data_IF_249777447663
#
_entry.id   IF_249777447663
#
_cell.length_a   1.000
_cell.length_b   1.000
_cell.length_c   1.000
_cell.angle_alpha   90.00
_cell.angle_beta   90.00
_cell.angle_gamma   90.00
#
_symmetry.space_group_name_H-M   'P 1'
#
loop_
_entity.id
_entity.type
_entity.pdbx_description
1 polymer ?
#
# COMPACT_ATOMS: atom_id res chain seq x y z
N UNK A 1 -31.43 35.82 -14.98
CA UNK A 1 -32.13 35.06 -13.88
C UNK A 1 -31.37 35.26 -12.79
N UNK A 2 -31.76 35.84 -11.77
CA UNK A 2 -30.75 35.29 -10.09
C UNK A 2 -30.46 34.55 -9.77
N UNK A 3 -29.42 33.98 -10.16
CA UNK A 3 -28.78 32.02 -9.18
C UNK A 3 -28.73 32.67 -7.76
N UNK A 4 -29.90 31.30 -7.49
CA UNK A 4 -30.24 31.82 -6.00
C UNK A 4 -29.06 31.29 -5.53
N UNK A 5 -27.92 32.65 -4.34
CA UNK A 5 -26.91 32.22 -3.83
C UNK A 5 -26.85 31.74 -2.32
N UNK A 6 -28.47 30.88 -1.92
CA UNK A 6 -28.91 30.04 -0.87
C UNK A 6 -27.89 29.06 -1.14
N UNK A 7 -27.65 27.85 -1.74
CA UNK A 7 -27.11 26.79 -2.34
C UNK A 7 -25.24 26.19 -1.69
N UNK A 8 -25.06 27.88 -1.92
CA UNK A 8 -23.41 28.32 -1.36
C UNK A 8 -22.83 28.39 -0.15
N UNK A 9 -23.73 28.30 0.81
CA UNK A 9 -23.20 28.72 2.17
C UNK A 9 -24.80 27.62 2.71
N UNK A 10 -24.60 26.30 2.33
CA UNK A 10 -25.60 25.58 2.98
C UNK A 10 -24.53 24.31 4.27
N UNK A 11 -25.36 23.27 4.67
CA UNK A 11 -25.14 22.07 5.48
C UNK A 11 -24.72 21.46 4.58
N UNK A 12 -24.71 21.32 3.29
CA UNK A 12 -24.74 20.06 2.73
C UNK A 12 -23.40 20.92 1.43
N UNK A 13 -23.00 22.04 1.31
CA UNK A 13 -21.88 22.71 0.94
C UNK A 13 -20.78 22.78 2.33
N UNK A 14 -21.28 22.92 3.23
CA UNK A 14 -19.85 22.85 4.83
C UNK A 14 -19.81 21.07 4.49
N UNK A 15 -20.62 20.06 4.48
CA UNK A 15 -20.23 19.11 4.08
C UNK A 15 -19.26 18.62 3.59
N UNK A 16 -19.60 18.94 2.40
CA UNK A 16 -18.35 18.42 1.29
C UNK A 16 -16.68 19.46 1.22
N UNK A 17 -16.88 20.69 2.44
CA UNK A 17 -15.66 20.97 2.11
C UNK A 17 -14.98 20.40 3.31
N UNK A 18 -15.96 19.83 4.70
CA UNK A 18 -14.94 19.01 5.32
C UNK A 18 -14.42 18.00 4.75
N UNK A 19 -15.23 17.18 4.20
CA UNK A 19 -14.26 15.90 3.71
C UNK A 19 -13.43 16.02 2.84
N UNK A 20 -13.62 17.14 2.01
CA UNK A 20 -12.10 17.46 0.92
C UNK A 20 -11.15 18.47 1.73
N UNK A 21 -11.30 19.19 2.93
CA UNK A 21 -10.06 19.36 3.95
C UNK A 21 -10.15 18.03 4.95
N UNK A 22 -10.43 17.07 5.36
CA UNK A 22 -9.99 16.17 6.06
C UNK A 22 -8.91 15.17 6.02
N UNK A 23 -8.17 15.20 4.54
CA UNK A 23 -7.71 14.29 4.05
C UNK A 23 -6.65 15.52 3.11
N UNK A 24 -6.89 17.04 3.35
CA UNK A 24 -6.14 17.83 2.73
C UNK A 24 -4.34 17.87 3.15
N UNK A 25 -3.50 18.37 2.39
CA UNK A 25 -2.16 18.93 3.04
C UNK A 25 -2.04 19.87 3.59
N UNK A 26 -3.19 20.69 3.40
CA UNK A 26 -3.53 22.21 3.68
C UNK A 26 -4.37 22.16 5.33
N UNK A 27 -4.92 20.92 5.59
CA UNK A 27 -5.57 20.72 6.96
C UNK A 27 -5.08 21.69 8.29
N UNK A 28 -3.75 21.30 8.65
CA UNK A 28 -3.03 22.37 9.66
C UNK A 28 -2.18 23.89 9.00
N UNK A 29 -2.70 24.13 7.76
CA UNK A 29 -1.89 25.03 7.26
C UNK A 29 -3.35 26.51 8.01
N UNK A 30 -2.55 27.68 8.73
CA UNK A 30 -3.18 28.60 8.89
C UNK A 30 -4.20 29.13 8.07
N UNK A 31 -5.53 29.30 8.84
CA UNK A 31 -6.64 30.06 7.83
C UNK A 31 -6.36 31.37 7.05
N UNK A 32 -5.43 31.96 7.94
CA UNK A 32 -5.29 33.45 8.05
C UNK A 32 -4.04 33.10 6.45
N UNK A 33 -3.58 32.04 6.41
CA UNK A 33 -2.76 32.37 4.77
C UNK A 33 -3.42 31.33 4.01
N UNK A 34 -4.33 30.45 4.32
CA UNK A 34 -5.05 30.03 3.08
C UNK A 34 -5.66 31.18 2.62
N UNK A 35 -6.51 32.09 3.39
CA UNK A 35 -7.23 33.47 3.37
C UNK A 35 -6.30 34.56 2.29
N UNK A 36 -5.32 34.36 2.62
CA UNK A 36 -4.18 35.85 1.44
C UNK A 36 -4.37 34.66 0.10
N UNK A 37 -4.26 33.89 -0.15
CA UNK A 37 -3.98 33.16 -1.97
C UNK A 37 -5.41 33.33 -2.01
N UNK A 38 -6.80 33.01 -1.49
CA UNK A 38 -7.64 33.72 -1.93
C UNK A 38 -8.23 35.05 -1.57
N UNK A 39 -7.30 35.49 -1.76
CA UNK A 39 -7.33 37.08 -1.29
C UNK A 39 -9.03 37.72 -0.17
N UNK A 40 -9.62 36.80 0.74
CA UNK A 40 -9.94 36.65 2.01
C UNK A 40 -9.29 36.95 3.06
N UNK A 41 -9.33 38.02 4.12
CA UNK A 41 -8.84 38.33 5.41
C UNK A 41 -9.96 36.92 6.91
N UNK A 42 -8.79 36.72 7.05
CA UNK A 42 -9.78 35.81 8.52
C UNK A 42 -9.27 36.48 9.51
N UNK A 43 -10.68 36.41 10.59
CA UNK A 43 -10.10 37.55 11.67
C UNK A 43 -9.75 37.28 13.02
N UNK A 44 -9.51 36.12 13.15
CA UNK A 44 -8.98 35.49 13.71
C UNK A 44 -7.02 35.41 13.91
N UNK A 45 -6.55 35.27 14.69
CA UNK A 45 -5.26 35.21 15.19
C UNK A 45 -4.77 33.65 16.09
N UNK A 46 -4.00 32.76 15.22
CA UNK A 46 -3.13 32.06 15.57
C UNK A 46 -2.44 31.33 15.32
N UNK A 47 -1.51 30.23 15.92
CA UNK A 47 -0.98 28.76 14.55
C UNK A 47 -2.00 27.98 15.09
N UNK A 48 -2.90 28.09 15.77
CA UNK A 48 -4.60 26.99 16.14
C UNK A 48 -5.19 27.03 15.55
N UNK A 49 -5.36 28.32 14.62
CA UNK A 49 -6.65 28.73 13.37
C UNK A 49 -6.23 28.12 12.32
N UNK A 50 -6.51 26.94 12.27
CA UNK A 50 -6.10 25.93 10.85
C UNK A 50 -8.11 25.19 10.83
N UNK A 51 -7.76 24.55 9.37
CA UNK A 51 -8.84 23.85 8.67
C UNK A 51 -9.61 22.48 9.86
N UNK A 52 -8.71 22.25 10.32
CA UNK A 52 -8.61 20.62 11.34
C UNK A 52 -9.55 21.27 12.89
N UNK A 53 -9.33 22.83 13.62
CA UNK A 53 -10.18 23.08 14.14
C UNK A 53 -11.68 23.33 13.85
N UNK A 54 -11.89 23.16 12.71
CA UNK A 54 -13.34 23.54 12.36
C UNK A 54 -14.26 22.63 11.53
N UNK A 55 -13.53 21.91 10.83
CA UNK A 55 -13.96 20.48 9.84
C UNK A 55 -14.66 19.78 11.01
N UNK A 56 -13.95 19.29 12.38
CA UNK A 56 -14.28 18.60 13.49
C UNK A 56 -16.35 18.54 13.96
N UNK A 57 -16.78 20.16 13.57
CA UNK A 57 -17.82 20.49 13.55
C UNK A 57 -18.87 20.58 12.56
N UNK A 58 -20.24 20.02 13.04
CA UNK A 58 -21.34 20.13 11.49
C UNK A 58 -21.66 21.50 11.38
N UNK A 59 -22.33 21.77 10.47
CA UNK A 59 -22.63 22.78 10.52
C UNK A 59 -23.82 23.66 11.59
N UNK A 60 -24.87 23.19 12.32
CA UNK A 60 -25.01 23.88 13.22
C UNK A 60 -24.16 23.67 14.70
N UNK A 61 -23.03 22.83 14.34
CA UNK A 61 -22.37 22.60 15.98
C UNK A 61 -21.49 24.17 15.78
N UNK A 62 -21.17 24.75 14.11
CA UNK A 62 -19.83 25.06 13.92
C UNK A 62 -20.58 26.51 14.09
N UNK A 63 -21.61 26.84 14.12
CA UNK A 63 -22.69 28.28 14.64
C UNK A 63 -22.72 28.62 16.17
N UNK A 64 -21.85 27.30 17.04
CA UNK A 64 -21.44 27.33 17.95
C UNK A 64 -20.40 27.47 18.41
N UNK A 65 -19.09 27.40 17.87
CA UNK A 65 -17.89 27.64 17.88
C UNK A 65 -17.53 29.04 18.68
N UNK A 66 -16.94 28.91 19.71
CA UNK A 66 -16.46 30.14 19.80
C UNK A 66 -15.67 31.57 19.10
N UNK A 67 -16.46 32.61 18.59
CA UNK A 67 -16.21 33.44 18.39
C UNK A 67 -16.54 33.66 16.95
N UNK A 68 -17.36 32.69 16.34
CA UNK A 68 -18.16 32.47 15.30
C UNK A 68 -19.59 32.19 16.07
N UNK A 69 -20.26 32.22 16.98
CA UNK A 69 -21.61 31.95 17.95
C UNK A 69 -22.16 33.59 17.35
N UNK A 70 -23.37 33.44 16.14
CA UNK A 70 -24.33 34.05 16.24
C UNK A 70 -23.81 35.10 14.66
N UNK A 71 -22.51 34.68 13.84
CA UNK A 71 -21.90 34.97 13.34
C UNK A 71 -21.36 34.94 11.98
N UNK A 72 -23.03 34.45 11.13
CA UNK A 72 -22.92 33.76 10.07
C UNK A 72 -21.89 34.20 8.92
N UNK A 73 -21.85 35.52 8.63
CA UNK A 73 -20.63 36.16 8.28
C UNK A 73 -19.25 36.00 8.28
N UNK A 74 -18.95 35.17 9.26
CA UNK A 74 -17.49 34.66 9.60
C UNK A 74 -17.32 33.32 9.18
N UNK A 75 -18.99 32.70 9.17
CA UNK A 75 -18.71 30.77 8.72
C UNK A 75 -18.65 31.28 7.10
N UNK A 76 -19.44 31.96 6.46
CA UNK A 76 -19.46 32.23 4.96
C UNK A 76 -18.35 32.53 4.52
N UNK A 77 -17.00 33.59 5.41
CA UNK A 77 -15.77 33.57 5.39
C UNK A 77 -15.24 32.22 5.14
N UNK A 78 -15.03 31.36 5.95
CA UNK A 78 -14.91 30.25 6.51
C UNK A 78 -14.71 29.53 5.07
N UNK A 79 -15.70 29.55 4.68
CA UNK A 79 -16.35 28.53 3.51
C UNK A 79 -15.91 28.47 2.09
N UNK A 80 -15.70 30.33 2.27
CA UNK A 80 -15.16 30.74 0.83
C UNK A 80 -13.55 30.50 0.75
N UNK A 81 -12.58 30.79 2.25
CA UNK A 81 -11.94 30.40 1.66
C UNK A 81 -11.08 29.19 1.59
N UNK A 82 -11.76 28.14 2.09
CA UNK A 82 -11.24 26.77 2.25
C UNK A 82 -12.09 26.24 0.43
N UNK A 83 -13.02 26.85 -0.02
CA UNK A 83 -13.45 26.75 -1.59
C UNK A 83 -12.85 27.22 -2.33
N UNK A 84 -12.04 28.49 -2.19
CA UNK A 84 -11.17 29.21 -2.92
C UNK A 84 -10.13 28.41 -3.06
N UNK A 85 -9.52 27.52 -1.82
CA UNK A 85 -8.31 27.14 -1.56
C UNK A 85 -8.14 25.66 -2.15
N UNK A 86 -9.34 24.89 -2.34
CA UNK A 86 -9.83 23.82 -3.28
C UNK A 86 -9.88 24.14 -4.96
N UNK A 87 -10.56 25.06 -4.77
CA UNK A 87 -10.07 25.49 -6.61
C UNK A 87 -8.91 25.76 -7.08
N UNK A 88 -8.52 26.53 -6.49
CA UNK A 88 -6.82 26.30 -6.83
C UNK A 88 -6.11 25.13 -7.01
N UNK A 89 -6.33 24.18 -6.01
CA UNK A 89 -5.62 23.00 -5.82
C UNK A 89 -6.12 22.16 -7.25
N UNK A 90 -7.41 21.96 -7.26
CA UNK A 90 -7.65 21.23 -8.53
C UNK A 90 -9.04 22.00 -9.61
N UNK A 91 -8.66 22.80 -10.66
CA UNK A 91 -9.43 23.72 -11.23
C UNK A 91 -10.49 23.21 -11.85
N UNK A 92 -10.76 21.84 -11.98
CA UNK A 92 -11.15 21.35 -12.90
C UNK A 92 -12.67 20.63 -12.12
N UNK A 93 -12.70 20.79 -11.26
CA UNK A 93 -13.87 19.94 -9.92
C UNK A 93 -15.23 20.51 -10.51
N UNK A 94 -15.61 22.03 -10.88
CA UNK A 94 -16.55 22.50 -11.05
C UNK A 94 -17.90 21.88 -11.65
N UNK A 95 -17.18 21.20 -12.83
CA UNK A 95 -17.47 20.34 -13.86
C UNK A 95 -18.29 19.12 -13.22
N UNK A 96 -18.08 18.40 -12.51
CA UNK A 96 -18.78 17.57 -11.77
C UNK A 96 -20.47 17.03 -10.66
N UNK A 97 -20.57 17.70 -11.01
CA UNK A 97 -21.69 18.13 -9.43
C UNK A 97 -23.43 17.94 -10.25
N UNK A 98 -23.26 16.94 -11.28
CA UNK A 98 -24.38 16.72 -10.99
C UNK A 98 -24.93 15.26 -11.36
N UNK A 99 -24.49 14.68 -10.12
CA UNK A 99 -24.90 13.07 -9.68
C UNK A 99 -25.60 12.96 -8.27
N UNK A 100 -26.63 12.18 -8.07
CA UNK A 100 -27.72 11.67 -7.18
C UNK A 100 -26.99 10.91 -5.87
N UNK A 101 -27.22 11.16 -4.66
CA UNK A 101 -26.59 10.97 -3.59
C UNK A 101 -27.41 9.73 -3.62
N UNK A 102 -26.03 8.12 -3.90
CA UNK A 102 -26.43 7.17 -4.05
C UNK A 102 -24.95 6.75 -3.23
N UNK A 103 -24.65 5.67 -2.47
CA UNK A 103 -23.99 5.28 -1.97
C UNK A 103 -22.64 4.64 -3.15
N UNK A 104 -22.08 5.66 -4.37
CA UNK A 104 -21.00 4.73 -4.84
C UNK A 104 -20.41 4.39 -4.22
N UNK A 105 -19.82 3.61 -4.09
CA UNK A 105 -18.67 2.81 -4.13
C UNK A 105 -17.89 3.22 -5.30
N UNK A 106 -16.78 4.52 -4.63
CA UNK A 106 -15.91 5.54 -5.58
C UNK A 106 -15.04 4.20 -6.13
N UNK A 107 -15.44 4.10 -7.37
CA UNK A 107 -14.63 2.97 -8.24
C UNK A 107 -13.08 3.59 -8.38
N UNK A 108 -12.55 4.73 -7.46
CA UNK A 108 -11.08 5.26 -7.76
C UNK A 108 -10.34 4.21 -7.58
N UNK A 109 -10.38 2.94 -6.76
CA UNK A 109 -9.38 2.29 -6.63
C UNK A 109 -9.17 1.29 -8.07
N UNK A 110 -10.43 1.00 -8.44
CA UNK A 110 -10.49 0.22 -9.29
C UNK A 110 -10.14 0.98 -10.71
N UNK A 111 -10.33 1.88 -10.75
CA UNK A 111 -9.66 2.78 -11.95
C UNK A 111 -8.14 3.04 -11.97
N UNK A 112 -7.21 3.10 -10.29
CA UNK A 112 -6.23 3.06 -10.04
C UNK A 112 -5.50 2.04 -10.57
N UNK A 113 -6.41 0.71 -9.81
CA UNK A 113 -5.76 -0.75 -10.36
C UNK A 113 -5.55 -0.91 -12.17
N UNK A 114 -6.83 -0.59 -12.52
CA UNK A 114 -6.66 -0.83 -13.94
C UNK A 114 -5.21 0.22 -14.94
N UNK A 115 -5.74 1.20 -14.28
CA UNK A 115 -4.15 2.37 -14.86
C UNK A 115 -3.13 1.55 -14.01
N UNK A 116 -2.82 0.63 -13.51
CA UNK A 116 -1.91 0.07 -12.95
C UNK A 116 -1.60 -1.52 -13.27
N UNK A 117 -2.45 -1.47 -14.09
CA UNK A 117 -2.70 -2.89 -14.83
C UNK A 117 -2.61 -3.50 -13.45
N UNK A 118 -2.79 -3.75 -12.42
CA UNK A 118 -2.75 -4.81 -11.34
C UNK A 118 -4.47 -5.75 -11.10
N UNK A 119 -4.56 -6.68 -11.17
CA UNK A 119 -5.70 -7.58 -11.14
C UNK A 119 -6.49 -7.43 -9.91
N UNK A 120 -7.95 -6.76 -10.03
CA UNK A 120 -8.52 -7.04 -8.80
C UNK A 120 -8.29 -7.88 -7.72
N UNK A 121 -8.82 -9.26 -8.73
CA UNK A 121 -8.66 -10.48 -8.26
C UNK A 121 -7.53 -11.40 -7.16
N UNK A 122 -6.37 -10.66 -7.42
CA UNK A 122 -5.07 -10.74 -6.94
C UNK A 122 -5.52 -11.12 -5.24
N UNK A 123 -5.09 -12.47 -4.62
CA UNK A 123 -5.55 -13.06 -3.68
C UNK A 123 -4.57 -12.30 -2.57
N UNK A 124 -5.97 -12.16 -1.55
CA UNK A 124 -5.57 -10.96 -0.71
C UNK A 124 -4.33 -11.95 0.40
N UNK A 125 -4.13 -12.96 0.08
CA UNK A 125 -3.31 -13.76 0.92
C UNK A 125 -1.44 -13.59 0.26
N UNK A 126 -1.73 -13.19 -1.15
CA UNK A 126 -0.64 -12.75 -1.90
C UNK A 126 -0.15 -11.50 -1.19
N UNK A 127 -1.08 -10.80 -0.75
CA UNK A 127 -0.63 -9.39 -0.53
C UNK A 127 0.11 -9.67 0.85
N UNK A 128 1.44 -8.42 0.79
CA UNK A 128 2.82 -8.43 1.96
C UNK A 128 2.10 -8.11 3.03
N UNK A 129 1.09 -8.11 3.62
CA UNK A 129 1.19 -7.57 5.20
C UNK A 129 1.60 -8.61 6.63
N UNK A 130 1.50 -7.38 7.45
CA UNK A 130 2.07 -7.90 8.72
C UNK A 130 1.01 -8.99 9.32
N UNK A 131 1.10 -9.90 9.69
CA UNK A 131 0.63 -11.42 10.21
C UNK A 131 -0.60 -11.20 10.76
N UNK A 132 -0.76 -9.81 11.57
CA UNK A 132 -1.64 -9.56 11.79
C UNK A 132 -2.96 -8.90 11.61
N UNK A 133 -2.59 -7.84 10.56
CA UNK A 133 -3.12 -7.88 9.22
C UNK A 133 -3.54 -9.03 8.26
N UNK A 134 -2.87 -9.75 8.11
CA UNK A 134 -3.15 -10.81 6.92
C UNK A 134 -4.43 -11.83 7.96
N UNK A 135 -4.09 -12.17 9.30
CA UNK A 135 -4.90 -12.63 10.07
C UNK A 135 -6.51 -12.15 10.44
N UNK A 136 -6.84 -10.89 10.48
CA UNK A 136 -7.99 -9.72 10.11
C UNK A 136 -8.81 -9.81 8.69
N UNK A 137 -8.20 -9.98 7.67
CA UNK A 137 -8.48 -10.22 6.46
C UNK A 137 -9.30 -11.85 6.90
N UNK A 138 -8.42 -12.22 6.86
CA UNK A 138 -8.58 -13.82 6.99
C UNK A 138 -10.06 -14.05 7.93
N UNK A 139 -9.78 -13.73 9.16
CA UNK A 139 -11.11 -13.50 9.44
C UNK A 139 -12.70 -13.08 9.40
N UNK A 140 -12.75 -12.33 8.42
CA UNK A 140 -13.71 -11.16 7.82
C UNK A 140 -13.87 -11.93 6.66
N UNK A 141 -13.10 -13.23 5.92
CA UNK A 141 -13.11 -13.54 4.67
C UNK A 141 -13.38 -12.88 3.16
N UNK A 142 -11.85 -12.00 3.50
CA UNK A 142 -11.56 -11.61 2.25
C UNK A 142 -10.41 -12.16 1.84
N UNK A 143 -10.62 -12.43 0.47
CA UNK A 143 -9.99 -13.04 -0.26
C UNK A 143 -9.57 -12.68 -1.17
N UNK A 144 -9.64 -11.80 -1.76
CA UNK A 144 -9.36 -10.84 -2.95
C UNK A 144 -8.80 -9.17 -2.85
N UNK A 145 -7.74 -8.70 -3.47
CA UNK A 145 -7.15 -7.24 -3.63
C UNK A 145 -8.38 -6.35 -3.76
N UNK A 146 -9.45 -6.40 -4.08
CA UNK A 146 -10.45 -5.56 -4.34
C UNK A 146 -11.35 -5.74 -3.01
N UNK A 147 -11.05 -6.63 -2.68
CA UNK A 147 -12.07 -6.56 -1.32
C UNK A 147 -11.10 -6.34 -0.03
N UNK A 148 -9.66 -6.41 -0.09
CA UNK A 148 -8.92 -5.94 1.06
C UNK A 148 -8.97 -4.43 0.83
N UNK A 149 -9.16 -4.03 -0.46
CA UNK A 149 -9.19 -2.08 -0.63
C UNK A 149 -10.57 -1.74 0.14
N UNK A 150 -11.82 -2.22 -0.43
CA UNK A 150 -13.20 -2.25 0.26
C UNK A 150 -13.26 -2.16 1.37
N UNK A 151 -12.52 -3.58 2.27
CA UNK A 151 -12.63 -3.49 3.41
C UNK A 151 -12.05 -2.57 4.20
N UNK A 152 -10.63 -1.94 3.71
CA UNK A 152 -9.92 -0.84 4.49
C UNK A 152 -10.58 0.51 4.19
N UNK A 153 -11.48 0.97 3.22
CA UNK A 153 -12.02 2.30 2.90
C UNK A 153 -13.27 2.24 4.00
N UNK A 154 -14.12 1.22 4.50
CA UNK A 154 -14.91 1.36 5.47
C UNK A 154 -14.51 1.20 6.64
N UNK A 155 -13.17 0.77 6.87
CA UNK A 155 -12.87 1.01 8.32
C UNK A 155 -12.34 2.34 8.91
N UNK A 156 -13.25 2.25 10.17
CA UNK A 156 -13.31 3.49 10.94
C UNK A 156 -11.58 4.11 11.13
N UNK A 157 -10.93 4.98 11.28
CA UNK A 157 -9.35 5.35 11.02
C UNK A 157 -8.82 5.18 12.43
N UNK A 158 -10.09 5.01 13.99
CA UNK A 158 -9.69 4.69 15.42
C UNK A 158 -9.38 2.88 14.86
N UNK A 159 -10.14 2.22 14.22
CA UNK A 159 -10.22 0.89 14.16
C UNK A 159 -9.09 0.17 13.39
N UNK A 160 -8.14 0.35 12.65
CA UNK A 160 -7.25 0.01 12.16
C UNK A 160 -6.02 -0.74 12.58
N UNK A 161 -6.35 -1.91 13.34
CA UNK A 161 -5.56 -3.01 13.25
C UNK A 161 -4.54 -3.34 12.44
N UNK A 162 -3.42 -2.59 12.67
CA UNK A 162 -2.34 -2.75 11.23
C UNK A 162 -2.27 -1.28 10.83
N UNK A 163 -1.01 -0.83 10.35
CA UNK A 163 -0.56 0.72 10.33
C UNK A 163 0.03 0.37 8.57
N UNK A 164 -0.38 -1.07 8.50
CA UNK A 164 0.48 -1.63 7.04
C UNK A 164 -0.95 -1.55 5.46
N UNK A 165 -1.64 -1.86 6.56
CA UNK A 165 -3.15 -1.49 5.30
C UNK A 165 -3.24 -0.12 5.42
N UNK A 166 -3.42 0.36 6.11
CA UNK A 166 -3.59 2.13 5.50
C UNK A 166 -2.88 2.41 4.62
N UNK A 167 -1.34 2.41 5.44
CA UNK A 167 -0.21 2.60 4.38
C UNK A 167 -0.27 2.40 2.91
N UNK A 168 -0.73 0.75 2.67
CA UNK A 168 -1.28 0.32 1.48
C UNK A 168 -2.18 1.00 0.52
N UNK A 169 -3.64 1.63 1.16
CA UNK A 169 -4.42 2.55 0.55
C UNK A 169 -4.32 3.86 0.28
N UNK A 170 -3.02 4.50 1.00
CA UNK A 170 -2.40 5.50 0.97
C UNK A 170 -1.68 5.58 -0.09
N UNK A 171 -0.71 4.42 -0.37
CA UNK A 171 0.31 4.04 -1.68
C UNK A 171 -0.29 4.00 -2.64
N UNK A 172 -1.52 3.30 -2.85
CA UNK A 172 -2.30 2.90 -4.16
C UNK A 172 -2.98 4.18 -4.57
N UNK A 173 -3.69 5.19 -3.74
CA UNK A 173 -4.20 6.87 -3.80
C UNK A 173 -3.15 7.39 -4.46
N UNK A 174 -2.48 7.51 -3.57
CA UNK A 174 -1.29 8.65 -4.21
C UNK A 174 -0.40 8.32 -5.66
N UNK A 175 -0.59 6.90 -6.36
CA UNK A 175 -0.16 6.10 -6.98
C UNK A 175 1.86 6.33 -6.52
N UNK A 176 2.27 5.93 -5.15
CA UNK A 176 3.72 6.24 -4.80
C UNK A 176 3.57 4.75 -4.71
N UNK A 177 4.56 4.27 -6.32
CA UNK A 177 5.47 3.15 -6.25
C UNK A 177 5.45 2.33 -5.34
N UNK A 178 7.06 3.25 -4.66
CA UNK A 178 7.88 2.53 -3.38
C UNK A 178 6.90 1.99 -2.15
N UNK A 179 5.44 2.53 -2.07
CA UNK A 179 4.92 2.55 -0.95
C UNK A 179 4.06 1.16 -1.56
N UNK A 180 3.61 1.26 -3.11
CA UNK A 180 2.88 -0.24 -3.71
C UNK A 180 3.39 -1.33 -3.68
N UNK A 181 4.99 -1.46 -4.13
CA UNK A 181 6.21 -2.27 -4.43
C UNK A 181 6.20 -2.93 -2.68
N UNK A 182 6.11 -2.05 -1.79
CA UNK A 182 6.34 -3.06 -0.17
C UNK A 182 5.07 -4.30 -0.11
N UNK A 183 3.93 -4.41 -0.75
CA UNK A 183 2.75 -4.87 -0.34
C UNK A 183 2.41 -5.63 -1.68
N UNK A 184 2.60 -5.51 -3.20
CA UNK A 184 2.54 -6.12 -4.08
C UNK A 184 3.55 -6.13 -5.13
N UNK A 185 3.78 -7.43 -6.07
CA UNK A 185 4.62 -7.78 -6.21
C UNK A 185 4.77 -6.58 -7.97
N UNK A 186 4.86 -5.38 -7.89
CA UNK A 186 4.75 -4.60 -8.98
C UNK A 186 6.29 -3.70 -9.38
N UNK A 187 6.22 -3.43 -10.55
CA UNK A 187 7.55 -2.96 -10.96
C UNK A 187 7.09 -1.48 -12.36
N UNK A 188 8.40 -0.76 -12.01
CA UNK A 188 8.18 0.83 -13.19
C UNK A 188 8.44 0.59 -14.37
N UNK A 189 8.60 -0.83 -14.35
CA UNK A 189 9.15 -0.49 -16.14
C UNK A 189 8.19 -1.60 -16.86
N UNK A 190 7.51 -1.82 -16.12
CA UNK A 190 6.11 -2.95 -16.84
C UNK A 190 5.37 -2.71 -16.09
N UNK A 191 4.25 -2.39 -16.22
CA UNK A 191 2.87 -2.19 -15.36
C UNK A 191 2.24 -4.11 -15.54
N UNK A 192 1.36 -3.79 -14.36
CA UNK A 192 1.20 -5.58 -14.04
C UNK A 192 2.25 -5.76 -12.95
N UNK A 193 2.05 -6.99 -12.38
CA UNK A 193 2.28 -7.51 -11.33
C UNK A 193 3.26 -9.26 -11.79
N UNK A 194 4.41 -9.04 -11.14
CA UNK A 194 5.30 -9.76 -11.50
C UNK A 194 6.24 -10.80 -10.74
N UNK A 195 6.30 -12.74 -11.35
CA UNK A 195 6.59 -13.63 -10.13
C UNK A 195 8.09 -13.06 -9.51
N UNK A 196 9.05 -12.37 -10.69
CA UNK A 196 10.32 -12.29 -9.88
C UNK A 196 10.22 -11.26 -8.13
N UNK A 197 9.53 -10.46 -8.38
CA UNK A 197 8.89 -9.35 -7.42
C UNK A 197 8.21 -10.10 -6.43
N UNK A 198 7.47 -11.17 -6.87
CA UNK A 198 6.22 -12.01 -5.52
C UNK A 198 7.46 -12.49 -5.02
N UNK A 199 8.27 -13.36 -5.87
CA UNK A 199 9.41 -14.27 -4.88
C UNK A 199 10.35 -13.22 -4.15
N UNK A 200 10.96 -12.17 -4.84
CA UNK A 200 11.48 -11.26 -4.29
C UNK A 200 10.68 -10.83 -2.35
N UNK A 201 9.50 -10.64 -2.36
CA UNK A 201 8.78 -9.92 -1.18
C UNK A 201 8.95 -11.50 -0.44
N UNK A 202 9.01 -12.70 -0.90
CA UNK A 202 8.86 -14.06 -0.18
C UNK A 202 10.34 -13.74 0.45
N UNK A 203 11.22 -13.44 -0.16
CA UNK A 203 13.24 -13.05 0.45
C UNK A 203 13.00 -12.48 1.29
N UNK A 204 12.22 -11.14 1.30
CA UNK A 204 12.44 -10.08 1.77
C UNK A 204 12.02 -10.45 3.43
N UNK A 205 10.46 -11.10 3.36
CA UNK A 205 10.06 -11.24 4.86
C UNK A 205 10.88 -12.74 5.84
N UNK A 206 11.25 -13.31 5.02
CA UNK A 206 12.20 -14.12 5.75
C UNK A 206 13.45 -13.52 6.93
N UNK A 207 13.24 -13.80 7.95
CA UNK A 207 13.99 -13.46 9.00
C UNK A 207 15.50 -13.44 9.02
N UNK A 208 16.25 -12.30 9.06
CA UNK A 208 17.15 -11.57 8.46
C UNK A 208 18.51 -12.99 9.04
N UNK A 209 18.83 -13.60 9.76
CA UNK A 209 19.19 -15.00 9.99
C UNK A 209 19.13 -15.87 8.74
N UNK A 210 17.93 -16.32 8.36
CA UNK A 210 17.49 -17.13 7.68
C UNK A 210 17.93 -16.11 6.62
N UNK A 211 17.91 -15.30 5.89
CA UNK A 211 18.19 -14.24 4.91
C UNK A 211 20.07 -14.75 4.36
N UNK A 212 20.66 -14.39 5.37
CA UNK A 212 21.94 -14.60 5.58
C UNK A 212 22.48 -15.76 4.98
N UNK A 213 21.76 -17.25 5.79
CA UNK A 213 22.14 -18.45 5.73
C UNK A 213 21.96 -18.72 4.14
N UNK A 214 21.10 -17.94 3.40
CA UNK A 214 20.67 -18.69 1.74
C UNK A 214 21.70 -17.71 1.17
N UNK A 215 21.92 -16.20 1.24
CA UNK A 215 23.38 -15.75 0.89
C UNK A 215 24.39 -16.36 0.86
N UNK A 216 24.94 -17.18 2.43
CA UNK A 216 26.58 -17.48 2.31
C UNK A 216 26.05 -18.67 1.19
N UNK A 217 24.71 -19.83 1.56
CA UNK A 217 24.84 -20.63 0.58
C UNK A 217 25.25 -20.52 -0.91
N UNK A 218 24.81 -19.21 -1.58
CA UNK A 218 24.97 -18.93 -2.81
C UNK A 218 26.30 -18.36 -2.68
N UNK A 219 27.19 -18.29 -2.11
CA UNK A 219 28.70 -18.26 -1.96
C UNK A 219 28.73 -16.28 -1.86
N UNK A 220 28.13 -15.26 -1.45
CA UNK A 220 28.04 -14.25 -1.08
C UNK A 220 28.90 -14.01 0.40
N UNK A 221 29.89 -13.45 0.33
CA UNK A 221 30.33 -13.12 1.64
C UNK A 221 29.97 -12.58 2.57
N UNK A 222 29.81 -13.12 3.41
CA UNK A 222 29.28 -12.25 5.02
C UNK A 222 30.30 -11.45 5.74
N UNK A 223 29.70 -9.92 6.07
CA UNK A 223 30.71 -9.58 7.70
C UNK A 223 31.01 -10.68 8.94
N UNK A 224 31.66 -10.47 9.83
CA UNK A 224 31.98 -11.01 11.25
C UNK A 224 30.17 -10.66 12.38
N UNK A 225 29.64 -9.89 11.90
CA UNK A 225 28.40 -9.32 12.50
C UNK A 225 27.28 -10.19 11.46
N UNK A 226 27.57 -10.23 10.43
CA UNK A 226 26.29 -11.03 9.85
C UNK A 226 26.51 -12.69 10.01
N UNK A 227 27.75 -13.28 9.94
CA UNK A 227 28.42 -14.36 10.60
C UNK A 227 28.05 -14.62 11.83
N UNK A 228 27.38 -14.14 12.61
CA UNK A 228 27.33 -14.09 14.11
C UNK A 228 25.98 -14.20 14.14
N UNK A 229 25.20 -13.47 13.41
CA UNK A 229 23.87 -13.15 13.38
C UNK A 229 23.38 -14.67 12.67
N UNK A 230 23.47 -15.00 11.13
CA UNK A 230 23.77 -16.26 10.81
C UNK A 230 23.34 -17.43 11.47
N UNK A 231 24.06 -17.45 12.39
CA UNK A 231 24.51 -18.50 13.28
C UNK A 231 23.43 -18.63 15.13
N UNK A 232 22.51 -17.53 14.93
CA UNK A 232 21.92 -16.96 15.86
C UNK A 232 20.40 -18.35 15.50
N UNK A 233 20.18 -18.48 14.16
CA UNK A 233 18.94 -19.34 13.71
C UNK A 233 19.61 -20.74 13.86
N UNK A 234 18.63 -21.37 14.63
CA UNK A 234 18.77 -23.12 14.82
C UNK A 234 18.36 -23.69 13.27
N UNK A 235 18.92 -24.17 13.37
CA UNK A 235 18.66 -25.41 11.65
C UNK A 235 16.97 -25.71 11.82
N UNK A 236 16.50 -25.98 12.69
CA UNK A 236 15.15 -26.58 12.84
C UNK A 236 14.08 -25.10 12.32
N UNK A 237 14.48 -23.85 13.11
CA UNK A 237 14.02 -22.85 12.37
C UNK A 237 14.44 -22.43 10.88
N UNK A 238 15.37 -22.38 10.50
CA UNK A 238 15.53 -22.33 8.82
C UNK A 238 14.41 -23.32 8.30
N UNK A 239 14.64 -24.14 8.39
CA UNK A 239 13.87 -25.45 7.90
C UNK A 239 12.74 -25.43 8.04
N UNK A 240 11.91 -24.98 8.88
CA UNK A 240 11.14 -24.54 8.87
C UNK A 240 9.93 -23.07 8.22
N UNK A 241 11.25 -22.15 8.04
CA UNK A 241 10.56 -20.99 7.17
C UNK A 241 10.43 -21.35 5.64
N UNK A 242 11.88 -21.94 5.44
CA UNK A 242 11.81 -22.63 4.14
C UNK A 242 10.60 -23.74 3.83
N UNK A 243 10.06 -24.01 4.49
CA UNK A 243 9.13 -24.92 4.08
C UNK A 243 7.50 -23.94 3.85
N UNK A 244 7.56 -23.47 4.31
CA UNK A 244 6.24 -21.90 4.47
C UNK A 244 6.43 -21.05 3.28
N UNK A 245 7.71 -20.53 3.09
CA UNK A 245 8.08 -20.04 1.98
C UNK A 245 7.94 -20.77 0.53
N UNK A 246 8.49 -22.17 0.56
CA UNK A 246 8.17 -23.06 -0.50
C UNK A 246 6.29 -22.70 -1.18
N UNK A 247 5.82 -23.51 0.33
CA UNK A 247 4.43 -23.49 0.34
C UNK A 247 3.60 -22.02 -1.01
N UNK A 248 4.10 -20.98 -0.02
CA UNK A 248 3.51 -19.45 -0.73
C UNK A 248 4.45 -19.45 -2.07
N UNK A 249 5.70 -19.84 -2.12
CA UNK A 249 6.18 -19.88 -3.64
C UNK A 249 5.16 -20.96 -4.54
N UNK A 250 5.00 -22.10 -4.62
CA UNK A 250 3.87 -22.98 -5.26
C UNK A 250 2.81 -22.44 -5.38
N UNK A 251 2.02 -21.92 -4.57
CA UNK A 251 0.72 -20.78 -4.51
C UNK A 251 0.99 -19.67 -5.78
N UNK A 252 1.89 -18.99 -5.64
CA UNK A 252 2.57 -17.73 -6.70
C UNK A 252 3.06 -18.55 -8.34
N UNK A 253 3.19 -19.81 -7.98
CA UNK A 253 3.21 -20.16 -9.07
C UNK A 253 1.91 -20.61 -10.11
N UNK A 254 1.27 -21.04 -9.07
CA UNK A 254 0.10 -21.71 -9.84
C UNK A 254 -0.72 -20.46 -10.02
N UNK A 255 -0.49 -19.06 -9.37
CA UNK A 255 -1.18 -17.63 -10.32
C UNK A 255 -0.50 -17.27 -11.38
N UNK A 256 1.42 -17.34 -11.35
CA UNK A 256 2.16 -16.97 -12.25
C UNK A 256 2.66 -17.87 -13.40
N UNK A 257 1.90 -18.47 -13.80
CA UNK A 257 1.85 -20.21 -14.16
C UNK A 257 2.76 -19.87 -15.58
N UNK A 258 2.62 -18.85 -16.67
CA UNK A 258 3.67 -18.41 -17.61
C UNK A 258 5.10 -18.40 -16.73
N UNK A 259 4.98 -17.16 -16.10
CA UNK A 259 6.15 -16.94 -15.75
C UNK A 259 6.77 -17.54 -15.11
N UNK A 260 5.92 -18.50 -14.20
CA UNK A 260 6.55 -19.74 -12.88
C UNK A 260 7.26 -20.76 -14.43
N UNK A 261 6.51 -21.37 -15.87
CA UNK A 261 7.46 -22.19 -16.33
C UNK A 261 8.59 -21.88 -17.24
N UNK A 262 8.76 -20.35 -17.34
CA UNK A 262 10.04 -20.05 -17.76
C UNK A 262 10.92 -19.87 -17.06
N UNK A 263 10.54 -19.68 -15.65
CA UNK A 263 11.61 -19.31 -14.44
C UNK A 263 11.95 -20.87 -14.53
N UNK A 264 10.96 -21.93 -14.05
CA UNK A 264 11.45 -23.42 -14.04
C UNK A 264 12.78 -23.57 -15.12
N UNK A 265 12.42 -23.37 -16.56
CA UNK A 265 13.23 -23.75 -17.55
C UNK A 265 14.44 -22.69 -17.39
N UNK A 266 14.58 -21.40 -16.98
CA UNK A 266 15.92 -20.88 -16.89
C UNK A 266 16.31 -22.14 -15.76
N UNK A 267 15.73 -22.40 -14.49
CA UNK A 267 16.63 -22.81 -13.20
C UNK A 267 17.10 -24.45 -14.05
N UNK A 268 16.18 -25.09 -15.18
CA UNK A 268 16.91 -25.85 -15.87
C UNK A 268 17.77 -26.81 -16.40
N UNK A 269 18.07 -25.07 -17.20
CA UNK A 269 19.15 -25.04 -18.06
C UNK A 269 20.39 -24.58 -18.23
N UNK A 270 20.67 -24.57 -16.87
CA UNK A 270 21.96 -24.04 -16.09
C UNK A 270 22.01 -22.11 -16.66
N UNK A 271 20.99 -21.70 -17.23
CA UNK A 271 20.87 -20.26 -17.12
C UNK A 271 21.48 -19.11 -15.85
N UNK A 272 21.79 -18.27 -15.58
CA UNK A 272 22.56 -17.00 -14.93
C UNK A 272 20.59 -16.22 -13.90
N UNK A 273 19.99 -17.66 -13.52
CA UNK A 273 18.83 -17.31 -12.79
C UNK A 273 18.94 -16.21 -11.89
N UNK A 274 19.86 -15.75 -11.50
CA UNK A 274 19.97 -14.44 -11.25
C UNK A 274 19.25 -13.38 -11.92
N UNK A 275 19.82 -13.77 -13.43
CA UNK A 275 19.00 -12.67 -14.36
C UNK A 275 17.69 -12.09 -14.28
N UNK A 276 16.86 -13.40 -13.97
CA UNK A 276 15.53 -13.53 -14.01
C UNK A 276 15.07 -12.45 -12.54
N UNK A 277 15.91 -12.03 -11.81
CA UNK A 277 15.70 -10.91 -10.57
C UNK A 277 15.99 -9.94 -10.65
N UNK A 278 17.17 -9.70 -11.49
CA UNK A 278 17.63 -8.17 -11.73
C UNK A 278 17.04 -7.04 -11.25
N UNK A 279 15.30 -7.40 -12.06
CA UNK A 279 14.33 -6.04 -11.96
C UNK A 279 13.92 -5.97 -10.47
N UNK A 280 14.27 -6.62 -9.46
CA UNK A 280 14.09 -6.40 -7.98
C UNK A 280 14.84 -5.30 -7.66
N UNK A 281 16.18 -5.04 -8.33
CA UNK A 281 17.16 -4.12 -7.76
C UNK A 281 17.86 -3.77 -6.57
N UNK A 282 17.75 -5.14 -5.96
CA UNK A 282 18.02 -5.46 -4.46
C UNK A 282 19.32 -6.79 -4.72
N UNK A 283 20.52 -6.17 -4.56
CA UNK A 283 22.07 -7.39 -5.14
C UNK A 283 21.31 -8.70 -3.83
N UNK A 284 21.35 -7.94 -2.84
CA UNK A 284 21.41 -9.07 -1.82
C UNK A 284 19.60 -10.42 -1.77
N UNK A 285 18.51 -9.13 -1.73
CA UNK A 285 17.11 -9.81 -2.43
C UNK A 285 17.05 -10.68 -3.60
N UNK A 286 17.67 -10.15 -4.84
CA UNK A 286 18.01 -10.93 -5.66
C UNK A 286 18.68 -12.36 -5.50
N UNK A 287 19.28 -12.37 -5.02
CA UNK A 287 20.38 -13.57 -4.66
C UNK A 287 19.62 -14.64 -3.57
N UNK A 288 19.12 -14.26 -2.89
CA UNK A 288 17.70 -15.11 -1.75
C UNK A 288 16.81 -15.23 -2.76
N UNK A 289 16.14 -14.80 -3.49
CA UNK A 289 15.02 -15.32 -4.39
C UNK A 289 16.36 -16.23 -6.05
N UNK A 290 17.31 -16.01 -5.85
CA UNK A 290 17.56 -16.97 -7.67
C UNK A 290 17.90 -18.46 -6.10
N UNK A 291 18.33 -18.22 -4.48
CA UNK A 291 18.21 -19.59 -4.15
C UNK A 291 16.80 -20.43 -3.86
N UNK A 292 15.69 -19.70 -3.68
CA UNK A 292 14.88 -20.16 -2.94
C UNK A 292 14.01 -20.77 -4.91
N UNK A 293 14.44 -19.84 -6.28
CA UNK A 293 13.97 -20.40 -7.16
C UNK A 293 14.67 -22.02 -7.46
N UNK A 294 16.15 -21.98 -7.62
CA UNK A 294 16.97 -22.90 -7.58
C UNK A 294 16.74 -24.19 -6.53
N UNK A 295 16.15 -23.88 -5.68
CA UNK A 295 15.21 -24.85 -4.13
C UNK A 295 14.37 -25.41 -4.79
N UNK A 296 13.43 -25.13 -5.43
CA UNK A 296 12.18 -25.06 -6.04
C UNK A 296 12.52 -25.90 -7.43
N UNK A 297 12.92 -25.44 -8.50
CA UNK A 297 12.84 -25.87 -9.85
C UNK A 297 14.24 -26.55 -10.53
N UNK A 298 15.05 -26.72 -9.55
CA UNK A 298 16.38 -26.66 -9.75
C UNK A 298 17.57 -27.99 -8.75
N UNK A 299 16.80 -29.67 -9.05
CA UNK A 299 17.91 -30.15 -8.57
C UNK A 299 17.65 -31.66 -10.28
N UNK A 300 18.62 -31.75 -11.41
CA UNK A 300 19.50 -33.07 -10.97
C UNK A 300 19.53 -34.06 -10.33
N UNK A 301 19.08 -34.93 -10.06
CA UNK A 301 19.68 -35.69 -8.57
C UNK A 301 21.12 -35.59 -8.77
N UNK A 302 22.13 -35.52 -8.85
CA UNK A 302 23.68 -35.57 -8.93
C UNK A 302 24.16 -34.51 -8.29
N UNK A 303 23.99 -33.59 -7.77
CA UNK A 303 24.54 -32.19 -7.64
C UNK A 303 23.79 -31.67 -6.20
N UNK A 304 23.09 -32.79 -5.54
CA UNK A 304 22.64 -32.74 -3.86
C UNK A 304 23.93 -32.62 -2.65
N UNK A 305 24.59 -31.39 -2.44
CA UNK A 305 25.39 -31.73 -1.38
C UNK A 305 24.56 -30.62 -0.39
N UNK A 306 24.73 -31.25 0.93
CA UNK A 306 24.33 -30.56 2.42
C UNK A 306 23.20 -30.68 2.99
N UNK A 307 22.57 -28.82 2.31
CA UNK A 307 21.62 -28.25 2.64
C UNK A 307 20.03 -28.22 1.74
N UNK A 308 20.57 -27.84 0.15
CA UNK A 308 19.70 -28.06 -1.08
C UNK A 308 19.11 -29.50 -1.28
N UNK A 309 19.98 -30.44 -0.61
CA UNK A 309 19.51 -31.62 -0.39
C UNK A 309 18.66 -31.99 0.08
N UNK A 310 18.71 -31.35 1.31
CA UNK A 310 17.76 -31.63 2.62
C UNK A 310 16.20 -30.57 2.44
N UNK A 311 16.52 -29.67 1.85
CA UNK A 311 15.25 -28.70 0.96
C UNK A 311 14.48 -29.76 0.57
N UNK A 312 15.48 -30.13 -0.43
CA UNK A 312 14.21 -31.04 -1.87
C UNK A 312 14.00 -32.23 -1.16
N UNK A 313 14.49 -32.74 -0.29
CA UNK A 313 13.92 -33.86 0.27
C UNK A 313 12.66 -33.81 1.23
N UNK A 314 12.61 -32.66 1.57
CA UNK A 314 11.40 -32.02 2.17
C UNK A 314 10.21 -31.79 1.55
N UNK A 315 10.30 -31.65 0.61
CA UNK A 315 9.58 -31.61 -0.94
C UNK A 315 9.16 -32.63 -1.66
N UNK A 316 10.03 -34.17 -1.82
CA UNK A 316 9.75 -35.20 -2.62
C UNK A 316 9.01 -36.07 -1.56
N UNK A 317 7.94 -35.90 -1.22
CA UNK A 317 7.18 -37.05 -0.98
C UNK A 317 5.50 -37.00 -1.72
#
# INVERSE_FOLDING_TARGET
>A
MIQDTSDRYSAEEWEHLRQRFLNSILIDTEIAILGQNASITWPFKGSDETPSKYIEYDFEELQSVPGLVGKMSRIKKLMDILRETLAFDDPFSDMADTVEVGSEIDDAFERILEKLEIPENYPAEFIHFSPETKELLKAEGIETLIQAIHYGQDMSPSMLLGGDLKSFLNGLALVDEPSIVKHLPYRRTERNLHLAEAVGLIARDLDQPIQLELLSQAGVSLTDDEEMLRKRAGQDIVDTALKQAMVHFDALCAWFTKEAADLEQVCKTSGEVERYFIAINEPRRERVAAVLARAKFGIPASERRGFLGKISGMFGG
#
